data_IF_692066809986
#
_entry.id   IF_692066809986
#
_cell.length_a   1.000
_cell.length_b   1.000
_cell.length_c   1.000
_cell.angle_alpha   90.00
_cell.angle_beta   90.00
_cell.angle_gamma   90.00
#
_symmetry.space_group_name_H-M   'P 1'
#
loop_
_entity.id
_entity.type
_entity.pdbx_description
1 polymer ?
#
# COMPACT_ATOMS: atom_id res chain seq x y z
N UNK A 1 9.42 16.25 13.87
CA UNK A 1 8.38 15.02 14.52
C UNK A 1 8.83 13.95 13.33
N UNK A 2 10.02 13.77 13.30
CA UNK A 2 10.83 12.57 11.82
C UNK A 2 10.03 11.23 12.32
N UNK A 3 9.47 10.37 11.91
CA UNK A 3 9.77 9.28 12.63
C UNK A 3 10.54 8.30 11.53
N UNK A 4 11.48 7.85 11.67
CA UNK A 4 12.72 7.12 11.48
C UNK A 4 11.98 6.01 11.53
N UNK A 5 12.17 4.85 10.31
CA UNK A 5 11.96 3.37 10.58
C UNK A 5 12.69 2.58 9.56
N UNK A 6 14.12 2.37 9.92
CA UNK A 6 14.97 1.64 9.33
C UNK A 6 14.48 0.33 9.38
N UNK A 7 14.43 -0.67 8.21
CA UNK A 7 14.56 -2.23 8.41
C UNK A 7 15.15 -2.72 6.90
N UNK A 8 16.32 -3.41 7.27
CA UNK A 8 16.67 -4.06 5.61
C UNK A 8 16.22 -5.36 6.15
N UNK A 9 15.36 -6.62 5.11
CA UNK A 9 15.45 -7.78 5.07
C UNK A 9 13.95 -8.07 5.56
N UNK A 10 13.24 -8.28 4.69
CA UNK A 10 11.46 -9.54 4.84
C UNK A 10 11.05 -9.58 6.19
N UNK A 11 10.31 -7.88 6.36
CA UNK A 11 8.95 -7.76 6.38
C UNK A 11 8.99 -5.65 5.81
N UNK A 12 8.04 -5.98 5.09
CA UNK A 12 8.05 -4.80 4.58
C UNK A 12 7.25 -3.74 5.58
N UNK A 13 8.01 -2.78 6.11
CA UNK A 13 7.28 -1.86 6.99
C UNK A 13 6.67 -1.00 6.34
N UNK A 14 5.25 -1.21 6.27
CA UNK A 14 4.05 -0.16 5.97
C UNK A 14 3.95 0.59 6.26
N UNK A 15 3.39 1.87 6.23
CA UNK A 15 3.04 2.44 6.67
C UNK A 15 1.97 2.89 6.98
N UNK A 16 0.48 2.88 7.99
CA UNK A 16 -0.86 3.08 8.59
C UNK A 16 -1.74 3.17 7.07
N UNK A 17 -0.80 4.22 6.48
CA UNK A 17 -1.74 4.29 4.99
C UNK A 17 -1.62 3.58 4.01
N UNK A 18 -0.09 3.07 3.94
CA UNK A 18 -0.17 2.16 2.78
C UNK A 18 -0.86 0.37 3.18
N UNK A 19 -0.77 0.56 4.19
CA UNK A 19 -1.36 -0.68 4.60
C UNK A 19 -3.05 -0.47 4.90
N UNK A 20 -3.84 0.51 4.92
CA UNK A 20 -4.91 0.73 4.50
C UNK A 20 -5.72 0.98 2.76
N UNK A 21 -4.12 1.61 2.55
CA UNK A 21 -4.48 1.54 0.63
C UNK A 21 -3.96 0.37 0.29
N UNK A 22 -3.77 -0.82 0.75
CA UNK A 22 -3.65 -2.08 0.43
C UNK A 22 -4.41 -3.05 1.04
N UNK A 23 -5.24 -3.11 2.13
CA UNK A 23 -6.74 -2.68 2.61
C UNK A 23 -7.89 -3.18 1.62
N UNK A 24 -7.55 -1.63 1.04
CA UNK A 24 -8.52 -1.60 -0.26
C UNK A 24 -8.61 -2.13 -1.48
N UNK A 25 -7.21 -2.15 -1.76
CA UNK A 25 -6.47 -3.20 -3.00
C UNK A 25 -6.99 -4.20 -3.05
N UNK A 26 -6.77 -5.01 -2.21
CA UNK A 26 -7.72 -6.45 -2.06
C UNK A 26 -9.29 -6.57 -1.83
N UNK A 27 -9.67 -5.81 -2.06
CA UNK A 27 -11.45 -5.76 -2.56
C UNK A 27 -11.63 -5.50 -3.94
N UNK A 28 -10.86 -4.97 -4.90
CA UNK A 28 -11.20 -4.91 -6.39
C UNK A 28 -11.66 -3.93 -6.66
N UNK A 29 -11.89 -2.95 -5.06
CA UNK A 29 -12.23 -1.26 -6.26
C UNK A 29 -11.45 -0.45 -6.39
N UNK A 30 -11.71 0.24 -7.33
CA UNK A 30 -10.90 1.22 -8.13
C UNK A 30 -9.84 2.03 -7.55
N UNK A 31 -9.14 2.39 -7.97
CA UNK A 31 -8.32 3.28 -7.27
C UNK A 31 -9.21 5.18 -6.79
N UNK A 32 -9.52 5.27 -8.00
CA UNK A 32 -10.96 6.49 -7.70
C UNK A 32 -11.56 6.45 -6.26
N UNK A 33 -11.81 5.01 -6.44
CA UNK A 33 -12.66 5.23 -4.87
C UNK A 33 -12.24 4.81 -4.14
N UNK A 34 -11.16 4.50 -3.82
CA UNK A 34 -9.92 4.05 -2.55
C UNK A 34 -9.44 5.43 -2.15
N UNK A 35 -9.43 6.56 -2.91
CA UNK A 35 -9.21 7.66 -3.05
C UNK A 35 -10.05 8.59 -2.26
N UNK A 36 -11.42 8.29 -2.85
CA UNK A 36 -12.47 8.70 -2.00
C UNK A 36 -12.43 8.58 -0.71
N UNK A 37 -12.67 7.25 -0.56
CA UNK A 37 -12.48 6.34 1.07
C UNK A 37 -11.79 7.00 2.00
N UNK A 38 -10.43 7.31 1.22
CA UNK A 38 -9.30 7.78 1.93
C UNK A 38 -9.38 9.30 2.41
N UNK A 39 -10.37 10.29 2.09
CA UNK A 39 -9.88 11.53 1.91
C UNK A 39 -8.96 12.07 1.15
N UNK A 40 -8.34 11.46 0.05
CA UNK A 40 -6.65 11.83 -0.45
C UNK A 40 -6.98 12.07 -2.37
N UNK A 41 -6.50 13.03 -2.68
CA UNK A 41 -6.57 12.97 -4.49
C UNK A 41 -6.00 12.03 -4.58
N UNK A 42 -6.25 11.82 -6.40
CA UNK A 42 -5.85 10.84 -7.42
C UNK A 42 -4.09 10.66 -7.28
N UNK A 43 -3.86 11.81 -7.23
CA UNK A 43 -1.99 12.39 -7.13
C UNK A 43 -1.84 11.79 -5.77
N UNK A 44 -2.36 11.77 -4.83
CA UNK A 44 -1.73 11.37 -3.35
C UNK A 44 -1.76 9.81 -3.47
N UNK A 45 -2.72 9.35 -3.75
CA UNK A 45 -2.83 7.97 -3.79
C UNK A 45 -1.68 6.94 -4.75
N UNK A 46 -1.66 7.80 -5.93
CA UNK A 46 -0.52 7.72 -7.07
C UNK A 46 0.92 7.09 -6.31
N UNK A 47 1.17 7.96 -5.43
CA UNK A 47 2.72 8.39 -5.02
C UNK A 47 2.24 7.87 -3.89
N UNK A 48 1.39 7.25 -3.04
CA UNK A 48 1.32 5.80 -1.97
C UNK A 48 1.82 4.77 -2.65
N UNK A 49 0.83 4.20 -3.68
CA UNK A 49 0.65 3.06 -4.88
C UNK A 49 2.18 3.00 -5.12
N UNK A 50 2.98 3.76 -5.35
CA UNK A 50 4.12 3.48 -6.09
C UNK A 50 5.10 3.39 -4.70
N UNK A 51 5.29 3.99 -3.59
CA UNK A 51 6.16 3.43 -2.46
C UNK A 51 5.45 2.15 -2.06
N UNK A 52 4.12 1.54 -2.31
CA UNK A 52 3.73 0.71 -1.32
C UNK A 52 4.17 -0.41 -2.68
N UNK A 53 4.36 -0.73 -4.11
CA UNK A 53 5.04 -1.10 -4.68
C UNK A 53 6.08 -1.43 -5.11
N UNK A 54 6.57 -0.43 -4.48
CA UNK A 54 8.42 -0.21 -4.22
C UNK A 54 8.50 -1.07 -3.29
N UNK A 55 8.23 -0.83 -1.96
CA UNK A 55 8.41 -1.65 -0.16
C UNK A 55 7.75 -2.75 -0.22
N UNK A 56 6.87 -3.56 -1.27
CA UNK A 56 6.48 -5.22 -1.37
C UNK A 56 7.26 -5.49 -2.43
N UNK A 57 8.03 -4.82 -3.28
CA UNK A 57 9.19 -5.15 -4.45
C UNK A 57 7.93 -5.91 -5.08
N UNK A 58 6.75 -5.10 -5.69
CA UNK A 58 5.49 -5.83 -6.50
C UNK A 58 5.51 -4.66 -7.59
N UNK A 59 5.35 -5.44 -9.11
CA UNK A 59 5.17 -4.88 -10.39
C UNK A 59 3.90 -4.30 -10.12
N UNK A 60 3.16 -4.65 -9.96
CA UNK A 60 1.53 -4.37 -10.31
C UNK A 60 0.65 -4.72 -9.02
N UNK A 61 -0.69 -4.55 -9.62
CA UNK A 61 -1.80 -4.52 -8.27
C UNK A 61 -2.07 -5.85 -7.75
N UNK A 62 -2.46 -7.25 -8.91
CA UNK A 62 -2.18 -8.46 -8.27
C UNK A 62 -1.15 -8.83 -7.44
N UNK A 63 -0.18 -8.47 -7.59
CA UNK A 63 1.76 -9.09 -7.49
C UNK A 63 1.33 -8.19 -5.69
N UNK A 64 0.95 -7.13 -5.69
CA UNK A 64 1.17 -6.26 -4.36
C UNK A 64 -0.34 -6.96 -3.62
N UNK A 65 -1.55 -7.48 -3.87
CA UNK A 65 -2.07 -7.87 -3.12
C UNK A 65 -1.65 -9.24 -2.65
N UNK A 66 -1.40 -10.31 -4.08
CA UNK A 66 -0.25 -11.36 -3.42
C UNK A 66 0.38 -11.64 -2.21
N UNK A 67 1.11 -9.87 -2.48
CA UNK A 67 2.38 -10.31 -0.99
C UNK A 67 1.74 -9.85 -0.21
N UNK A 68 1.07 -8.73 -0.10
CA UNK A 68 0.24 -8.29 0.82
C UNK A 68 -0.61 -8.83 1.53
N UNK A 69 -1.44 -10.39 1.48
CA UNK A 69 -2.19 -10.99 1.65
C UNK A 69 -1.29 -11.97 2.56
N UNK A 70 0.12 -12.12 2.25
CA UNK A 70 0.98 -12.76 3.26
C UNK A 70 1.71 -12.10 4.26
N UNK A 71 1.55 -10.79 4.22
CA UNK A 71 2.01 -10.30 5.01
C UNK A 71 0.86 -9.55 6.38
N UNK A 72 -0.37 -9.41 5.55
CA UNK A 72 -1.92 -8.78 6.11
C UNK A 72 -2.66 -9.86 7.27
N UNK A 73 -1.82 -11.17 6.63
CA UNK A 73 -2.97 -12.22 6.73
C UNK A 73 -4.64 -11.80 6.19
N UNK A 74 -4.69 -11.45 4.84
CA UNK A 74 -6.00 -10.87 4.75
C UNK A 74 -6.67 -12.25 3.73
#
# INVERSE_FOLDING_TARGET
>A
MNYQIMSAGGNSNLTKREADILRHLSTGLPIKFIAGNLNISKNTIKTHLRNLYKKLGAADRREAVEKGRELLKL
#
